data_IF_615175764948
#
_entry.id   IF_615175764948
#
_cell.length_a   1.000
_cell.length_b   1.000
_cell.length_c   1.000
_cell.angle_alpha   90.00
_cell.angle_beta   90.00
_cell.angle_gamma   90.00
#
_symmetry.space_group_name_H-M   'P 1'
#
loop_
_entity.id
_entity.type
_entity.pdbx_description
1 polymer ?
#
# COMPACT_ATOMS: atom_id res chain seq x y z
N UNK A 1 -4.39 15.92 -61.35
CA UNK A 1 -2.81 15.60 -61.48
C UNK A 1 -2.07 14.73 -60.87
N UNK A 2 -1.62 13.63 -61.39
CA UNK A 2 -0.88 12.45 -60.79
C UNK A 2 -1.08 12.03 -59.60
N UNK A 3 -1.20 10.55 -59.35
CA UNK A 3 -0.53 9.34 -59.96
C UNK A 3 -0.06 8.19 -58.81
N UNK A 4 -0.14 7.04 -58.80
CA UNK A 4 0.56 6.14 -58.24
C UNK A 4 0.35 5.54 -57.03
N UNK A 5 -0.64 4.47 -56.81
CA UNK A 5 -0.47 3.04 -57.48
C UNK A 5 0.68 1.76 -56.99
N UNK A 6 0.13 1.24 -56.37
CA UNK A 6 0.15 -0.07 -56.26
C UNK A 6 1.53 -0.73 -56.34
N UNK A 7 1.81 -1.94 -55.95
CA UNK A 7 3.31 -3.04 -55.62
C UNK A 7 3.86 -3.33 -55.13
N UNK A 8 3.77 -4.27 -54.15
CA UNK A 8 4.89 -4.73 -53.43
C UNK A 8 4.81 -6.11 -53.57
N UNK A 9 5.41 -6.94 -54.09
CA UNK A 9 5.39 -8.35 -54.47
C UNK A 9 6.14 -9.30 -53.71
N UNK A 10 5.54 -10.68 -53.98
CA UNK A 10 5.60 -11.82 -53.41
C UNK A 10 6.78 -12.74 -53.12
N UNK A 11 7.33 -13.33 -52.06
CA UNK A 11 8.16 -14.65 -52.01
C UNK A 11 8.73 -14.79 -50.91
N UNK A 12 8.04 -15.68 -49.64
CA UNK A 12 9.23 -16.09 -48.64
C UNK A 12 8.90 -17.53 -48.69
N UNK A 13 9.95 -17.78 -49.53
CA UNK A 13 9.63 -19.58 -49.17
C UNK A 13 10.37 -19.40 -47.98
N UNK A 14 9.95 -20.77 -47.20
CA UNK A 14 10.27 -21.43 -46.07
C UNK A 14 11.53 -21.94 -45.78
N UNK A 15 12.54 -21.59 -45.51
CA UNK A 15 14.04 -22.71 -45.55
C UNK A 15 13.63 -24.30 -45.04
N UNK A 16 13.62 -25.28 -45.05
CA UNK A 16 13.52 -26.58 -44.97
C UNK A 16 15.14 -26.50 -44.37
N UNK A 17 14.53 -26.88 -43.00
CA UNK A 17 15.78 -27.63 -42.17
C UNK A 17 15.28 -29.12 -41.85
N UNK A 18 15.93 -30.07 -42.68
CA UNK A 18 16.43 -31.00 -42.56
C UNK A 18 17.30 -31.50 -41.14
N UNK A 19 16.64 -31.59 -39.66
CA UNK A 19 17.66 -31.81 -38.72
C UNK A 19 17.28 -33.49 -38.95
N UNK A 20 18.49 -34.26 -39.34
CA UNK A 20 18.79 -35.50 -38.71
C UNK A 20 19.11 -35.27 -37.31
N UNK A 21 18.09 -36.19 -36.67
CA UNK A 21 18.02 -36.66 -35.40
C UNK A 21 18.85 -37.73 -35.18
N UNK A 22 20.05 -37.69 -34.74
CA UNK A 22 20.95 -38.74 -34.34
C UNK A 22 21.10 -38.47 -33.09
N UNK A 23 20.38 -39.86 -32.19
CA UNK A 23 20.06 -40.09 -31.06
C UNK A 23 21.34 -40.74 -30.41
N UNK A 24 21.49 -39.64 -30.02
CA UNK A 24 22.49 -39.89 -28.59
C UNK A 24 21.99 -40.47 -27.57
N UNK A 25 22.96 -41.62 -26.52
CA UNK A 25 22.05 -42.12 -25.45
C UNK A 25 22.38 -41.58 -24.39
N UNK A 26 20.80 -41.48 -23.66
CA UNK A 26 20.13 -41.09 -22.32
C UNK A 26 21.15 -41.03 -21.44
N UNK A 27 22.43 -40.21 -21.15
CA UNK A 27 23.53 -40.44 -19.88
C UNK A 27 22.20 -39.49 -18.79
N UNK A 28 22.11 -41.37 -17.95
CA UNK A 28 20.79 -40.18 -17.05
C UNK A 28 21.74 -39.23 -15.98
N UNK A 29 21.15 -38.14 -15.83
CA UNK A 29 22.41 -36.91 -15.22
C UNK A 29 22.08 -37.28 -13.42
N UNK A 30 22.83 -38.26 -13.30
CA UNK A 30 22.97 -38.51 -11.35
C UNK A 30 23.18 -37.05 -11.08
N UNK A 31 23.62 -36.27 -11.57
CA UNK A 31 24.46 -34.94 -10.66
C UNK A 31 23.38 -34.23 -10.16
N UNK A 32 22.00 -34.14 -10.80
CA UNK A 32 21.19 -33.21 -10.55
C UNK A 32 20.16 -33.47 -9.34
N UNK A 33 20.24 -34.75 -8.88
CA UNK A 33 19.84 -34.88 -7.77
C UNK A 33 20.27 -34.96 -6.40
N UNK A 34 21.88 -34.89 -5.89
CA UNK A 34 22.61 -34.84 -5.27
C UNK A 34 22.15 -33.06 -5.44
N UNK A 35 22.41 -32.27 -6.21
CA UNK A 35 22.29 -30.88 -5.95
C UNK A 35 20.91 -30.24 -5.54
N UNK A 36 19.54 -31.10 -5.64
CA UNK A 36 18.49 -31.03 -5.06
C UNK A 36 18.34 -30.81 -3.47
N UNK A 37 19.09 -32.09 -3.26
CA UNK A 37 18.96 -32.63 -1.82
C UNK A 37 19.61 -31.39 -0.75
N UNK A 38 20.74 -31.13 -1.34
CA UNK A 38 21.48 -29.61 -0.86
C UNK A 38 21.06 -28.66 -0.80
N UNK A 39 20.40 -28.20 -1.39
CA UNK A 39 19.65 -27.17 -1.81
C UNK A 39 18.32 -27.42 -1.13
N UNK A 40 17.63 -28.43 -0.15
CA UNK A 40 16.44 -28.67 0.43
C UNK A 40 17.37 -27.98 1.96
N UNK A 41 18.58 -28.88 1.90
CA UNK A 41 18.83 -29.04 3.48
C UNK A 41 19.58 -27.17 3.95
N UNK A 42 19.74 -26.85 2.50
CA UNK A 42 20.39 -25.16 3.15
C UNK A 42 19.27 -24.05 2.74
N UNK A 43 18.43 -24.86 2.44
CA UNK A 43 16.84 -23.97 2.81
C UNK A 43 16.10 -24.30 4.08
N UNK A 44 16.30 -25.46 4.58
CA UNK A 44 15.49 -26.04 5.99
C UNK A 44 16.41 -24.61 6.93
N UNK A 45 17.78 -25.30 7.07
CA UNK A 45 18.99 -24.50 7.65
C UNK A 45 18.63 -22.98 7.50
N UNK A 46 18.30 -21.71 6.50
CA UNK A 46 18.20 -20.89 6.46
C UNK A 46 17.18 -20.51 7.16
N UNK A 47 15.75 -20.81 6.97
CA UNK A 47 14.33 -21.35 7.25
C UNK A 47 14.52 -21.03 8.95
N UNK A 48 15.24 -22.31 9.72
CA UNK A 48 15.34 -21.99 10.54
C UNK A 48 16.16 -21.45 11.49
N UNK A 49 17.09 -21.14 10.95
CA UNK A 49 17.58 -20.00 11.82
C UNK A 49 17.23 -18.21 11.52
N UNK A 50 16.20 -18.41 10.37
CA UNK A 50 15.54 -16.85 10.45
C UNK A 50 14.05 -16.97 11.25
N UNK A 51 13.54 -18.36 11.95
CA UNK A 51 12.76 -18.86 12.71
C UNK A 51 13.26 -18.10 14.15
N UNK A 52 14.88 -18.22 14.38
CA UNK A 52 15.00 -18.25 15.35
C UNK A 52 15.31 -16.83 15.78
N UNK A 53 15.51 -16.31 14.81
CA UNK A 53 15.24 -14.48 14.82
C UNK A 53 14.16 -13.87 14.53
N UNK A 54 13.20 -14.36 14.38
CA UNK A 54 12.14 -13.65 14.32
C UNK A 54 11.02 -14.30 15.61
N UNK A 55 11.06 -15.52 16.31
CA UNK A 55 10.59 -15.92 17.23
C UNK A 55 11.14 -16.49 18.37
N UNK A 56 12.78 -16.78 18.78
CA UNK A 56 13.80 -17.01 19.48
C UNK A 56 13.73 -16.32 20.75
N UNK A 57 13.89 -17.09 22.12
CA UNK A 57 13.45 -16.16 23.17
C UNK A 57 14.73 -15.15 23.45
N UNK A 58 15.92 -16.01 23.00
CA UNK A 58 17.07 -15.51 23.04
C UNK A 58 17.35 -13.80 22.04
N UNK A 59 16.96 -13.19 21.69
CA UNK A 59 16.68 -12.14 20.85
C UNK A 59 17.78 -11.32 21.38
N UNK A 60 18.85 -11.36 20.54
CA UNK A 60 19.99 -10.17 20.78
C UNK A 60 20.29 -9.97 19.96
N UNK A 61 20.01 -8.53 19.84
CA UNK A 61 19.84 -7.20 18.36
C UNK A 61 21.05 -7.19 17.63
N UNK A 62 22.08 -7.34 18.57
CA UNK A 62 23.42 -7.06 17.51
C UNK A 62 23.96 -8.51 16.52
N UNK A 63 23.31 -9.42 17.29
CA UNK A 63 23.64 -10.51 16.12
C UNK A 63 22.79 -10.63 14.91
N UNK A 64 21.61 -9.78 15.17
CA UNK A 64 20.57 -9.97 13.83
C UNK A 64 20.96 -10.00 12.91
N UNK A 65 21.49 -8.43 12.20
CA UNK A 65 22.12 -8.26 11.06
C UNK A 65 23.50 -9.36 10.38
N UNK A 66 24.53 -9.79 11.25
CA UNK A 66 25.60 -11.12 10.81
C UNK A 66 24.75 -12.20 10.74
N UNK A 67 23.76 -12.41 11.52
CA UNK A 67 22.89 -13.66 11.02
C UNK A 67 22.15 -13.92 9.62
N UNK A 68 21.12 -12.79 9.76
CA UNK A 68 20.81 -12.42 8.13
C UNK A 68 21.79 -12.36 7.37
N UNK A 69 22.77 -11.86 7.32
CA UNK A 69 23.56 -11.52 5.91
C UNK A 69 24.24 -13.33 5.66
N UNK A 70 24.44 -13.77 7.13
CA UNK A 70 24.79 -15.45 6.76
C UNK A 70 23.99 -16.43 5.82
N UNK A 71 22.80 -15.75 6.46
CA UNK A 71 21.40 -16.38 5.57
C UNK A 71 21.59 -16.14 4.22
N UNK A 72 21.21 -14.91 3.83
CA UNK A 72 21.78 -14.65 2.39
C UNK A 72 22.64 -15.13 1.69
N UNK A 73 23.95 -15.18 2.37
CA UNK A 73 24.62 -15.55 1.56
C UNK A 73 25.23 -17.25 1.59
N UNK A 74 24.34 -17.68 2.13
CA UNK A 74 23.78 -19.79 1.89
C UNK A 74 22.80 -19.77 0.97
N UNK A 75 22.23 -19.00 0.05
CA UNK A 75 21.67 -19.29 -0.92
C UNK A 75 21.25 -18.37 -1.64
N UNK A 76 21.02 -18.69 -2.81
CA UNK A 76 20.77 -17.77 -4.22
C UNK A 76 19.98 -16.24 -4.01
N UNK A 77 19.69 -15.57 -4.19
CA UNK A 77 19.02 -13.65 -3.99
C UNK A 77 17.56 -14.52 -4.29
N UNK A 78 17.45 -14.97 -5.23
CA UNK A 78 16.10 -15.20 -5.48
C UNK A 78 15.31 -16.20 -5.06
N UNK A 79 16.23 -17.54 -4.52
CA UNK A 79 15.73 -18.23 -3.46
C UNK A 79 15.23 -17.75 -1.63
N UNK A 80 16.54 -17.02 -1.27
CA UNK A 80 16.10 -15.84 -0.17
C UNK A 80 15.08 -15.57 -0.35
N UNK A 81 15.24 -14.31 -1.45
CA UNK A 81 13.90 -13.72 -1.14
C UNK A 81 12.19 -14.58 -1.20
N UNK A 82 12.45 -15.64 -2.19
CA UNK A 82 11.24 -16.13 -1.90
C UNK A 82 11.09 -16.86 -0.54
N UNK A 83 12.08 -17.08 0.39
CA UNK A 83 11.65 -17.75 1.52
C UNK A 83 11.20 -16.68 2.55
N UNK A 84 11.45 -15.45 2.35
CA UNK A 84 10.98 -14.59 3.65
C UNK A 84 9.88 -14.18 3.13
N UNK A 85 9.07 -13.90 1.72
CA UNK A 85 7.51 -13.62 1.30
C UNK A 85 6.70 -14.73 1.65
N UNK A 86 7.75 -16.05 1.56
CA UNK A 86 6.10 -17.04 1.66
C UNK A 86 5.76 -17.14 2.94
N UNK A 87 4.70 -17.84 3.55
CA UNK A 87 4.16 -18.09 4.98
C UNK A 87 4.92 -19.61 5.32
N UNK A 88 6.31 -19.58 5.42
CA UNK A 88 6.85 -20.69 6.10
C UNK A 88 7.47 -20.73 7.61
N UNK A 89 6.30 -20.05 8.31
CA UNK A 89 6.86 -19.98 9.85
C UNK A 89 5.43 -19.63 10.41
N UNK A 90 4.92 -20.87 10.69
CA UNK A 90 3.46 -20.82 11.71
C UNK A 90 2.48 -19.87 10.74
N UNK A 91 2.28 -20.31 9.48
CA UNK A 91 1.37 -19.62 8.63
C UNK A 91 1.43 -18.01 8.36
N UNK A 92 2.58 -17.54 8.62
CA UNK A 92 2.92 -16.48 7.86
C UNK A 92 4.09 -16.32 7.71
N UNK A 93 4.57 -14.99 7.32
CA UNK A 93 6.06 -14.47 6.89
C UNK A 93 7.01 -14.28 7.77
N UNK A 94 8.28 -14.13 7.73
CA UNK A 94 8.99 -14.12 8.77
C UNK A 94 9.09 -12.27 8.78
N UNK A 95 8.85 -11.71 7.93
CA UNK A 95 8.55 -10.03 8.46
C UNK A 95 7.36 -10.12 9.57
N UNK A 96 6.02 -11.15 9.26
CA UNK A 96 4.92 -10.57 10.11
C UNK A 96 5.15 -10.53 11.86
N UNK A 97 6.24 -11.83 12.09
CA UNK A 97 6.61 -12.38 13.03
C UNK A 97 7.61 -11.03 13.85
N UNK A 98 8.32 -10.48 12.64
CA UNK A 98 9.08 -9.35 12.85
C UNK A 98 8.55 -8.25 13.78
N UNK A 99 7.19 -7.87 13.17
CA UNK A 99 6.17 -6.93 13.58
C UNK A 99 5.48 -7.39 14.71
N UNK A 100 4.88 -8.43 15.00
CA UNK A 100 3.92 -9.32 16.12
C UNK A 100 4.81 -9.07 17.57
N UNK A 101 6.21 -9.38 17.30
CA UNK A 101 6.99 -10.03 18.31
C UNK A 101 7.95 -8.26 18.06
N UNK A 102 7.32 -7.31 18.16
CA UNK A 102 8.31 -6.10 18.18
C UNK A 102 9.87 -5.85 17.78
N UNK A 103 10.54 -6.96 17.04
CA UNK A 103 11.82 -6.89 16.41
C UNK A 103 12.40 -5.98 15.54
N UNK A 104 12.54 -4.74 15.79
CA UNK A 104 12.53 -3.84 14.59
C UNK A 104 13.96 -3.89 14.09
N UNK A 105 15.28 -4.43 14.91
CA UNK A 105 16.26 -4.54 14.23
C UNK A 105 16.22 -5.75 12.96
N UNK A 106 15.07 -7.09 13.05
CA UNK A 106 15.02 -8.58 12.39
C UNK A 106 14.29 -7.62 11.06
N UNK A 107 13.33 -7.02 11.86
CA UNK A 107 12.47 -6.46 10.35
C UNK A 107 13.08 -5.50 9.30
N UNK A 108 13.81 -4.62 9.99
CA UNK A 108 14.80 -3.82 9.28
C UNK A 108 15.79 -4.62 8.24
N UNK A 109 16.70 -5.31 8.78
CA UNK A 109 17.56 -6.39 8.74
C UNK A 109 17.07 -7.51 7.21
N UNK A 110 16.06 -8.04 7.55
CA UNK A 110 15.09 -8.70 6.35
C UNK A 110 14.20 -8.13 5.35
N UNK A 111 14.00 -6.86 5.66
CA UNK A 111 12.86 -5.90 4.43
C UNK A 111 14.09 -5.19 3.87
N UNK A 112 15.31 -4.96 4.15
CA UNK A 112 16.38 -4.35 3.15
C UNK A 112 16.76 -5.58 1.75
N UNK A 113 16.54 -7.08 2.24
CA UNK A 113 16.52 -7.59 0.80
C UNK A 113 15.23 -7.59 -0.50
N UNK A 114 14.30 -7.56 0.66
CA UNK A 114 12.93 -7.27 -0.05
C UNK A 114 12.93 -6.03 -1.06
N UNK A 115 13.44 -5.18 -0.13
CA UNK A 115 13.20 -3.70 -1.12
C UNK A 115 14.02 -3.66 -1.88
N UNK A 116 15.17 -4.41 -2.63
CA UNK A 116 16.22 -4.24 -3.23
C UNK A 116 15.35 -4.59 -4.85
N UNK A 117 14.48 -5.62 -4.46
CA UNK A 117 13.57 -6.45 -5.23
C UNK A 117 12.25 -5.67 -6.04
N UNK A 118 11.94 -4.39 -5.48
CA UNK A 118 11.29 -3.36 -5.65
C UNK A 118 9.66 -4.13 -5.24
N UNK A 119 9.76 -5.29 -4.83
CA UNK A 119 7.93 -5.22 -4.85
C UNK A 119 7.97 -6.46 -3.47
N UNK A 120 6.84 -6.32 -2.79
CA UNK A 120 6.36 -7.41 -1.59
C UNK A 120 4.88 -8.42 -2.43
N UNK A 121 5.25 -9.66 -2.51
CA UNK A 121 4.70 -10.73 -3.15
C UNK A 121 2.84 -10.43 -2.26
N UNK A 122 2.15 -10.60 -3.37
CA UNK A 122 0.59 -10.00 -2.33
C UNK A 122 0.41 -10.79 -1.37
N UNK A 123 0.80 -11.89 -1.37
CA UNK A 123 0.94 -12.67 -0.10
C UNK A 123 1.59 -12.38 1.40
N UNK A 124 2.82 -11.71 1.13
CA UNK A 124 3.80 -11.32 2.09
C UNK A 124 2.94 -9.96 2.18
N UNK A 125 2.24 -8.57 1.24
CA UNK A 125 1.62 -7.63 1.60
C UNK A 125 0.85 -8.00 2.71
N UNK A 126 0.02 -8.59 2.52
CA UNK A 126 -1.38 -9.37 3.28
C UNK A 126 -1.05 -9.85 4.39
N UNK A 127 0.10 -10.37 4.75
CA UNK A 127 0.54 -10.88 6.18
C UNK A 127 1.53 -9.71 6.62
N UNK A 128 1.89 -8.79 6.13
CA UNK A 128 2.49 -7.58 6.35
C UNK A 128 1.13 -6.49 7.09
N UNK A 129 0.31 -6.38 6.47
CA UNK A 129 -0.98 -5.41 6.97
C UNK A 129 -1.55 -6.31 7.61
N UNK A 130 -1.80 -7.84 8.27
CA UNK A 130 -2.21 -8.49 9.43
C UNK A 130 -1.61 -7.96 10.48
N UNK A 131 -0.16 -7.93 10.17
CA UNK A 131 0.58 -7.47 11.47
C UNK A 131 0.50 -6.42 11.81
N UNK A 132 0.79 -5.15 11.13
CA UNK A 132 0.22 -4.10 11.37
C UNK A 132 -0.78 -3.67 12.04
N UNK A 133 -2.02 -4.60 11.42
CA UNK A 133 -3.48 -4.08 11.98
C UNK A 133 -3.66 -4.87 13.43
N UNK A 134 -3.24 -6.27 13.90
CA UNK A 134 -2.73 -6.68 15.40
C UNK A 134 -2.18 -5.66 15.87
N UNK A 135 -0.85 -5.45 15.49
CA UNK A 135 0.12 -4.18 16.62
C UNK A 135 -0.67 -3.09 16.80
N UNK A 136 -1.69 -2.66 15.76
CA UNK A 136 -1.91 -0.99 15.98
C UNK A 136 -0.88 -0.10 15.39
N UNK A 137 0.09 -0.83 14.87
CA UNK A 137 1.58 0.33 14.60
C UNK A 137 1.50 0.61 13.47
N UNK A 138 0.84 1.95 13.25
CA UNK A 138 0.84 2.91 12.09
C UNK A 138 2.39 3.27 11.69
N UNK A 139 3.69 3.15 12.32
CA UNK A 139 4.91 3.98 11.89
C UNK A 139 5.07 3.24 11.09
N UNK A 140 5.16 1.26 11.63
CA UNK A 140 5.63 0.21 11.06
C UNK A 140 4.62 0.07 9.43
N UNK A 141 3.55 0.45 10.22
CA UNK A 141 3.05 0.35 7.88
C UNK A 141 2.82 1.51 6.92
N UNK A 142 3.67 2.76 7.77
CA UNK A 142 4.31 3.98 6.51
C UNK A 142 5.26 3.35 6.16
N UNK A 143 6.17 2.75 7.41
CA UNK A 143 7.62 2.52 7.17
C UNK A 143 7.87 1.72 5.82
N UNK A 144 6.98 1.10 5.55
CA UNK A 144 7.05 -0.36 4.67
C UNK A 144 5.90 0.07 3.56
N UNK A 145 5.79 1.35 3.54
CA UNK A 145 4.74 1.97 2.30
C UNK A 145 3.95 1.16 1.95
N UNK A 146 3.10 0.47 3.19
CA UNK A 146 1.97 -0.55 2.87
C UNK A 146 0.81 0.25 2.72
N UNK A 147 0.87 1.91 2.73
CA UNK A 147 -0.60 2.76 2.96
C UNK A 147 -0.67 3.70 1.55
N UNK A 148 0.42 3.42 0.63
CA UNK A 148 0.68 4.12 -0.51
C UNK A 148 0.78 3.51 -1.56
N UNK A 149 -0.36 3.80 -2.36
CA UNK A 149 -0.80 3.03 -3.77
C UNK A 149 0.41 3.04 -5.07
N UNK A 150 0.99 2.70 -5.59
CA UNK A 150 1.43 2.55 -6.63
C UNK A 150 1.21 3.77 -7.57
N UNK A 151 0.10 3.83 -7.68
CA UNK A 151 -0.35 5.14 -8.98
C UNK A 151 -0.19 6.31 -8.45
N UNK A 152 -0.32 7.03 -7.29
CA UNK A 152 0.21 8.32 -5.83
C UNK A 152 1.64 8.42 -6.35
N UNK A 153 2.41 7.40 -6.12
CA UNK A 153 3.59 7.19 -6.10
C UNK A 153 4.27 7.81 -7.66
N UNK A 154 3.98 7.26 -8.50
CA UNK A 154 4.25 7.56 -10.16
C UNK A 154 3.84 9.58 -10.74
N UNK A 155 2.83 9.67 -9.94
CA UNK A 155 2.06 10.91 -10.31
C UNK A 155 2.91 11.85 -9.10
N UNK A 156 3.27 11.71 -7.98
CA UNK A 156 4.24 12.56 -7.07
C UNK A 156 5.27 12.55 -7.58
N UNK A 157 6.07 11.67 -8.20
CA UNK A 157 7.30 11.72 -8.89
C UNK A 157 7.39 12.62 -10.29
N UNK A 158 6.53 12.47 -11.35
CA UNK A 158 6.05 12.89 -12.38
C UNK A 158 6.17 14.65 -11.96
N UNK A 159 5.25 15.25 -10.62
CA UNK A 159 4.82 16.57 -9.89
C UNK A 159 6.06 17.41 -9.23
N UNK A 160 6.72 16.20 -8.65
CA UNK A 160 8.14 16.60 -8.01
C UNK A 160 7.60 16.72 -6.19
N UNK A 161 6.20 16.66 -5.93
CA UNK A 161 5.83 16.57 -5.01
C UNK A 161 6.42 15.79 -3.59
N UNK A 162 6.58 17.13 -2.69
CA UNK A 162 7.06 16.45 -1.02
C UNK A 162 6.42 15.05 -1.05
N UNK A 163 6.37 15.15 -0.04
CA UNK A 163 5.78 13.02 0.48
C UNK A 163 4.76 13.71 1.51
N UNK A 164 4.20 12.68 1.36
CA UNK A 164 2.41 13.06 2.44
C UNK A 164 2.93 12.50 3.67
N UNK A 165 2.58 13.18 4.95
CA UNK A 165 2.89 13.28 6.25
C UNK A 165 1.00 12.62 6.94
N UNK A 166 1.33 11.39 7.20
CA UNK A 166 -0.28 10.81 7.79
C UNK A 166 0.38 10.51 9.47
N UNK A 167 -0.43 11.12 10.19
CA UNK A 167 0.24 10.89 11.65
C UNK A 167 -1.27 10.41 12.19
N UNK A 168 -0.90 8.85 13.27
CA UNK A 168 -2.18 8.85 13.89
C UNK A 168 -1.58 8.77 15.47
N UNK A 169 -2.73 9.33 15.94
CA UNK A 169 -2.88 9.58 17.46
C UNK A 169 -3.91 9.20 18.25
N UNK A 170 -3.24 8.03 18.77
CA UNK A 170 -4.46 7.18 19.54
C UNK A 170 -4.83 7.78 21.11
N UNK A 171 -5.56 8.02 21.31
CA UNK A 171 -6.04 8.26 22.98
C UNK A 171 -6.29 7.02 23.77
N UNK A 172 -5.78 7.53 25.06
CA UNK A 172 -6.13 6.03 25.59
C UNK A 172 -7.52 6.37 26.90
N UNK A 173 -8.13 7.98 26.98
CA UNK A 173 -8.91 8.11 27.35
C UNK A 173 -9.66 9.38 26.75
N UNK A 174 -10.91 9.01 26.03
CA UNK A 174 -12.08 7.50 26.27
C UNK A 174 -11.12 6.71 25.24
N UNK A 175 -11.31 5.67 25.55
CA UNK A 175 -11.00 4.51 24.88
C UNK A 175 -11.76 4.21 23.18
N UNK A 176 -11.10 4.08 22.59
CA UNK A 176 -11.41 4.01 21.19
C UNK A 176 -11.88 5.11 20.23
N UNK A 177 -11.25 6.36 20.84
CA UNK A 177 -11.05 7.53 20.37
C UNK A 177 -9.18 7.73 19.27
N UNK A 178 -9.74 8.46 18.53
CA UNK A 178 -7.98 8.34 17.42
C UNK A 178 -8.22 9.45 16.23
N UNK A 179 -7.49 10.47 16.34
CA UNK A 179 -7.04 11.58 14.94
C UNK A 179 -5.88 10.91 14.03
N UNK A 180 -6.33 11.15 13.08
CA UNK A 180 -5.40 10.82 12.21
C UNK A 180 -5.08 12.74 11.46
N UNK A 181 -3.73 13.07 11.47
CA UNK A 181 -3.30 14.14 11.08
C UNK A 181 -2.60 14.17 9.50
N UNK A 182 -3.29 14.72 8.19
CA UNK A 182 -3.13 14.78 7.56
C UNK A 182 -2.24 15.63 6.94
N UNK A 183 -1.19 16.06 6.29
CA UNK A 183 -0.86 16.95 5.28
C UNK A 183 -0.34 16.35 3.75
N UNK A 184 -1.47 16.74 2.76
CA UNK A 184 -1.00 16.50 1.56
C UNK A 184 -0.56 17.71 0.60
N UNK A 185 0.79 17.29 0.36
CA UNK A 185 1.10 18.03 -1.24
C UNK A 185 0.95 18.39 -2.31
N UNK A 186 1.05 19.84 -2.42
CA UNK A 186 0.34 19.64 -4.07
C UNK A 186 -1.23 19.14 -4.04
N UNK A 187 -1.89 19.18 -3.39
CA UNK A 187 -3.23 18.26 -2.92
C UNK A 187 -4.22 18.90 -4.58
N UNK A 188 -4.61 19.89 -4.67
CA UNK A 188 -5.33 20.50 -5.98
C UNK A 188 -4.50 19.93 -7.17
N UNK A 189 -3.21 20.04 -7.19
CA UNK A 189 -2.19 19.89 -8.60
C UNK A 189 -2.63 18.12 -8.98
N UNK A 190 -2.41 17.31 -7.58
CA UNK A 190 -2.52 15.77 -7.95
C UNK A 190 -3.43 15.46 -8.24
N UNK A 191 -5.02 15.83 -7.30
CA UNK A 191 -6.30 15.58 -7.62
C UNK A 191 -6.69 16.08 -9.39
N UNK A 192 -6.09 17.55 -9.60
CA UNK A 192 -6.60 17.89 -11.06
C UNK A 192 -5.56 17.20 -12.51
N UNK A 193 -4.69 16.45 -11.69
CA UNK A 193 -3.94 15.63 -12.61
C UNK A 193 -4.65 14.59 -13.64
N UNK A 194 -4.41 14.87 -15.14
CA UNK A 194 -5.05 14.24 -15.96
C UNK A 194 -4.99 12.45 -15.33
N UNK A 195 -6.12 12.04 -15.71
CA UNK A 195 -5.96 10.55 -14.83
C UNK A 195 -5.08 9.48 -15.66
N UNK A 196 -3.91 9.15 -15.21
CA UNK A 196 -3.58 8.13 -15.47
C UNK A 196 -4.31 6.83 -15.69
N UNK A 197 -5.58 6.31 -15.34
CA UNK A 197 -6.23 5.33 -15.32
C UNK A 197 -7.31 5.59 -16.25
N UNK A 198 -7.97 4.76 -17.16
CA UNK A 198 -8.66 4.66 -18.08
C UNK A 198 -10.08 4.79 -17.28
N UNK A 199 -10.14 5.15 -16.52
CA UNK A 199 -11.49 5.31 -15.32
C UNK A 199 -11.89 7.16 -15.92
N UNK A 200 -10.81 7.42 -16.09
CA UNK A 200 -10.60 9.13 -15.93
C UNK A 200 -10.95 9.77 -14.93
N UNK A 201 -10.99 9.27 -13.90
CA UNK A 201 -10.97 9.81 -12.21
C UNK A 201 -9.44 9.96 -11.79
N UNK A 202 -9.50 11.21 -10.99
CA UNK A 202 -7.65 10.74 -10.19
C UNK A 202 -8.51 11.27 -9.26
N UNK A 203 -7.72 9.70 -8.08
CA UNK A 203 -8.26 9.40 -6.86
C UNK A 203 -6.73 9.08 -5.80
N UNK A 204 -7.15 10.44 -4.65
CA UNK A 204 -5.91 10.20 -3.75
C UNK A 204 -6.28 9.59 -2.35
N UNK A 205 -5.91 8.54 -2.11
CA UNK A 205 -5.99 7.37 -1.19
C UNK A 205 -5.26 6.98 -0.39
N UNK A 206 -5.71 7.37 0.92
CA UNK A 206 -4.41 7.22 1.99
C UNK A 206 -4.98 6.08 2.89
N UNK A 207 -4.40 5.32 3.56
CA UNK A 207 -4.25 4.68 4.50
C UNK A 207 -3.95 4.38 5.31
N UNK A 208 -4.44 4.22 6.64
CA UNK A 208 -3.72 3.96 8.24
C UNK A 208 -4.02 3.43 8.97
N UNK A 209 -3.29 2.53 10.00
CA UNK A 209 -3.61 1.28 11.08
C UNK A 209 -4.14 2.40 12.12
N UNK A 210 -5.21 2.19 12.66
CA UNK A 210 -6.20 2.76 14.11
C UNK A 210 -7.40 1.83 14.55
N UNK A 211 -7.30 1.17 15.89
CA UNK A 211 -8.28 0.88 16.57
C UNK A 211 -8.07 -0.87 16.06
N UNK A 212 -6.77 -1.55 15.41
CA UNK A 212 -6.80 -2.50 15.63
C UNK A 212 -7.27 -2.76 13.90
N UNK A 213 -7.43 -2.32 12.89
CA UNK A 213 -7.98 -1.80 11.59
C UNK A 213 -6.95 -1.27 10.71
N UNK A 214 -7.25 -1.35 9.65
CA UNK A 214 -6.62 -0.04 8.76
C UNK A 214 -7.95 0.53 8.06
N UNK A 215 -7.82 1.42 7.58
CA UNK A 215 -9.13 2.41 7.27
C UNK A 215 -8.45 3.11 6.00
N UNK A 216 -9.23 3.60 5.25
CA UNK A 216 -8.72 4.40 3.85
C UNK A 216 -9.20 5.65 3.71
N UNK A 217 -9.18 6.86 3.43
CA UNK A 217 -9.34 8.16 3.28
C UNK A 217 -9.48 8.00 1.80
N UNK A 218 -10.20 8.63 0.54
CA UNK A 218 -10.24 8.89 -0.70
C UNK A 218 -10.41 10.14 -0.69
N UNK A 219 -9.72 11.29 -1.50
CA UNK A 219 -9.88 12.11 -1.73
C UNK A 219 -10.26 12.39 -3.42
N UNK A 220 -11.39 12.46 -4.36
CA UNK A 220 -11.46 12.71 -5.51
C UNK A 220 -12.47 13.47 -5.98
N UNK A 221 -12.50 13.57 -7.69
CA UNK A 221 -13.96 14.32 -8.24
C UNK A 221 -14.25 13.72 -9.12
N UNK A 222 -15.38 13.01 -8.87
CA UNK A 222 -16.33 12.00 -9.95
C UNK A 222 -16.66 12.71 -11.28
N UNK A 223 -16.87 14.79 -11.02
CA UNK A 223 -17.16 15.12 -12.27
C UNK A 223 -15.96 16.34 -12.33
N UNK A 224 -15.10 16.63 -13.38
CA UNK A 224 -14.07 17.04 -13.18
C UNK A 224 -15.32 18.29 -13.68
N UNK A 225 -16.31 18.00 -14.77
CA UNK A 225 -16.76 19.75 -15.21
C UNK A 225 -17.65 20.52 -14.09
N UNK A 226 -17.83 19.68 -12.76
CA UNK A 226 -18.63 20.28 -12.07
C UNK A 226 -17.54 20.59 -10.70
N UNK A 227 -16.34 20.47 -10.96
CA UNK A 227 -15.86 20.52 -9.86
C UNK A 227 -16.14 20.27 -8.16
N UNK A 228 -16.99 19.23 -8.33
CA UNK A 228 -17.19 18.76 -6.84
C UNK A 228 -15.96 17.68 -6.41
N UNK A 229 -16.35 17.52 -5.31
CA UNK A 229 -14.95 16.90 -4.55
C UNK A 229 -15.71 16.18 -3.60
N UNK A 230 -15.28 14.81 -3.58
CA UNK A 230 -16.28 14.24 -2.60
C UNK A 230 -14.75 13.48 -1.74
N UNK A 231 -15.11 13.18 -0.41
CA UNK A 231 -14.45 12.31 0.55
C UNK A 231 -14.81 11.46 0.77
N UNK A 232 -14.06 9.96 0.83
CA UNK A 232 -14.91 8.85 1.04
C UNK A 232 -14.08 8.51 2.24
N UNK A 233 -14.37 7.71 3.38
CA UNK A 233 -13.81 6.72 4.30
C UNK A 233 -14.48 5.64 4.31
N UNK A 234 -13.53 4.41 4.47
CA UNK A 234 -14.16 3.19 4.90
C UNK A 234 -12.82 2.54 5.55
N UNK A 235 -13.34 0.97 5.17
CA UNK A 235 -11.99 -0.07 5.79
C UNK A 235 -11.83 -0.97 4.87
N UNK A 236 -10.44 -1.16 4.71
CA UNK A 236 -9.72 -2.08 3.97
C UNK A 236 -10.48 -3.78 4.42
N UNK A 237 -10.04 -4.13 2.99
CA UNK A 237 -10.19 -6.07 3.45
C UNK A 237 -9.43 -6.34 4.69
N UNK A 238 -10.40 -7.43 5.41
CA UNK A 238 -9.61 -8.38 6.49
C UNK A 238 -9.95 -6.81 7.89
N UNK A 239 -9.90 -5.84 7.63
CA UNK A 239 -10.20 -5.12 8.91
C UNK A 239 -11.83 -5.48 9.07
N UNK A 240 -12.09 -5.85 11.08
CA UNK A 240 -13.41 -6.04 11.74
C UNK A 240 -14.21 -5.11 11.37
N UNK A 241 -15.23 -5.29 10.93
CA UNK A 241 -16.79 -4.16 11.36
C UNK A 241 -16.33 -2.99 12.29
N UNK A 242 -16.80 -2.03 11.99
CA UNK A 242 -16.63 -0.85 13.23
C UNK A 242 -17.92 0.14 13.09
N UNK A 243 -18.51 0.69 13.98
CA UNK A 243 -19.06 1.88 13.70
C UNK A 243 -18.41 2.87 13.78
N UNK A 244 -18.51 3.89 12.95
CA UNK A 244 -17.72 5.33 13.03
C UNK A 244 -18.50 5.83 13.21
N UNK A 245 -18.15 6.52 14.12
CA UNK A 245 -18.93 8.72 14.25
C UNK A 245 -16.78 9.04 13.92
N UNK A 246 -17.29 9.52 12.83
CA UNK A 246 -16.28 10.54 12.38
C UNK A 246 -16.38 11.88 12.12
N UNK A 247 -15.56 13.33 11.96
CA UNK A 247 -15.52 14.55 11.33
C UNK A 247 -13.97 14.77 10.66
N UNK A 248 -14.25 15.14 9.49
CA UNK A 248 -13.13 15.33 8.87
C UNK A 248 -13.32 17.08 9.05
N UNK A 249 -11.78 17.59 9.70
CA UNK A 249 -11.84 18.76 10.09
C UNK A 249 -10.51 19.25 9.23
N UNK A 250 -11.07 19.98 7.84
CA UNK A 250 -10.22 21.04 7.17
C UNK A 250 -9.45 22.26 7.86
N UNK A 251 -8.40 22.35 8.01
CA UNK A 251 -7.72 23.83 8.14
C UNK A 251 -7.89 24.60 7.03
N UNK A 252 -8.63 26.06 7.76
CA UNK A 252 -8.33 27.70 6.60
C UNK A 252 -7.20 27.98 7.10
N UNK A 253 -6.33 28.47 5.96
CA UNK A 253 -4.81 28.83 5.80
C UNK A 253 -4.97 30.14 5.67
N UNK A 254 -6.13 30.92 4.53
CA UNK A 254 -5.98 31.81 4.36
C UNK A 254 -7.13 32.85 5.36
N UNK A 255 -6.51 34.16 5.48
CA UNK A 255 -7.28 35.12 6.28
C UNK A 255 -7.67 35.99 5.53
N UNK A 256 -8.94 36.16 4.63
CA UNK A 256 -9.35 37.06 3.99
C UNK A 256 -9.15 38.29 4.45
N UNK A 257 -8.26 39.68 3.43
CA UNK A 257 -7.90 40.76 3.96
C UNK A 257 -8.69 41.39 4.21
N UNK A 258 -8.41 42.03 5.33
CA UNK A 258 -9.19 42.74 6.43
C UNK A 258 -10.34 42.29 7.51
N UNK A 259 -10.60 40.51 7.31
CA UNK A 259 -10.88 39.98 8.34
C UNK A 259 -9.85 40.15 9.75
N UNK A 260 -10.64 40.23 11.01
CA UNK A 260 -10.26 40.23 12.30
C UNK A 260 -11.00 38.78 13.07
N UNK A 261 -11.96 38.37 12.68
CA UNK A 261 -12.02 36.54 12.46
C UNK A 261 -10.83 35.84 11.87
N UNK A 262 -10.91 34.62 12.82
CA UNK A 262 -10.24 33.43 12.38
C UNK A 262 -10.56 32.76 10.82
N UNK A 263 -10.27 32.42 10.08
CA UNK A 263 -11.04 31.49 8.79
C UNK A 263 -11.43 30.46 9.72
N UNK A 264 -12.71 30.14 9.27
CA UNK A 264 -13.96 29.01 9.91
C UNK A 264 -12.82 27.74 9.36
N UNK A 265 -12.81 26.77 9.96
CA UNK A 265 -12.12 25.27 9.54
C UNK A 265 -13.64 24.38 9.11
N UNK A 266 -13.25 23.34 7.57
CA UNK A 266 -14.68 23.00 7.11
C UNK A 266 -14.62 21.75 7.64
N UNK A 267 -16.05 21.65 8.63
CA UNK A 267 -16.01 20.14 9.15
C UNK A 267 -17.01 19.40 8.39
N UNK A 268 -16.55 18.53 8.27
CA UNK A 268 -17.43 17.39 7.63
C UNK A 268 -17.87 16.17 8.42
N UNK A 269 -18.79 16.16 8.90
CA UNK A 269 -19.38 14.78 9.44
C UNK A 269 -19.60 13.55 8.51
N UNK A 270 -19.45 12.52 9.61
CA UNK A 270 -19.44 11.28 8.90
C UNK A 270 -20.30 10.16 10.11
N UNK A 271 -21.52 10.21 10.14
CA UNK A 271 -22.18 9.71 11.02
C UNK A 271 -22.83 8.41 10.09
N UNK A 272 -22.45 7.15 10.40
CA UNK A 272 -23.71 6.27 10.05
C UNK A 272 -24.61 6.05 11.18
N UNK A 273 -25.99 6.80 10.31
CA UNK A 273 -27.50 6.39 10.74
C UNK A 273 -27.58 4.78 11.15
N UNK A 274 -28.31 4.45 12.46
CA UNK A 274 -28.43 3.03 12.37
C UNK A 274 -29.42 2.26 11.40
N UNK A 275 -30.24 2.99 10.62
CA UNK A 275 -30.87 2.50 9.51
C UNK A 275 -29.84 2.24 8.72
N UNK A 276 -28.97 2.43 8.19
CA UNK A 276 -28.04 1.78 7.23
C UNK A 276 -27.27 1.21 7.55
N UNK A 277 -27.31 0.40 8.77
CA UNK A 277 -26.39 -1.14 9.18
C UNK A 277 -26.64 -2.25 8.40
N UNK A 278 -26.11 -2.56 7.29
CA UNK A 278 -25.25 -3.63 6.82
C UNK A 278 -23.69 -2.92 7.32
N UNK A 279 -23.30 -3.29 8.56
CA UNK A 279 -22.09 -3.32 9.24
C UNK A 279 -20.90 -3.21 8.09
N UNK A 280 -20.01 -2.42 8.36
CA UNK A 280 -18.59 -2.40 7.33
C UNK A 280 -18.20 -4.00 7.10
N UNK A 281 -18.85 -4.85 6.57
CA UNK A 281 -18.50 -5.55 6.55
C UNK A 281 -17.81 -5.97 4.63
N UNK A 282 -16.62 -7.26 4.58
CA UNK A 282 -16.11 -7.36 3.21
C UNK A 282 -17.53 -8.13 2.73
N UNK A 283 -17.17 -7.02 1.06
CA UNK A 283 -18.06 -7.96 -0.06
C UNK A 283 -17.05 -8.43 -1.20
N UNK A 284 -17.74 -10.18 -0.46
CA UNK A 284 -16.80 -11.17 -1.35
C UNK A 284 -16.77 -10.89 -2.73
N UNK A 285 -15.90 -10.74 -3.50
CA UNK A 285 -16.07 -10.13 -4.81
C UNK A 285 -15.24 -11.45 -5.24
N UNK A 286 -15.38 -12.12 -6.11
CA UNK A 286 -14.24 -13.17 -6.81
C UNK A 286 -13.55 -12.85 -8.06
N UNK A 287 -12.74 -11.53 -7.77
CA UNK A 287 -12.00 -10.95 -8.76
C UNK A 287 -10.48 -10.67 -7.99
N UNK A 288 -9.37 -11.04 -8.55
CA UNK A 288 -8.06 -11.08 -7.65
C UNK A 288 -7.88 -9.74 -7.44
N UNK A 289 -8.45 -8.59 -7.66
CA UNK A 289 -7.89 -7.46 -7.54
C UNK A 289 -9.28 -6.48 -8.23
N UNK A 290 -10.05 -6.79 -6.92
CA UNK A 290 -11.41 -5.98 -7.21
C UNK A 290 -10.54 -4.33 -6.33
N UNK A 291 -11.40 -2.78 -6.73
CA UNK A 291 -10.95 -2.02 -5.66
C UNK A 291 -11.36 -2.59 -4.33
N UNK A 292 -10.57 -3.01 -4.05
CA UNK A 292 -10.35 -3.28 -2.37
C UNK A 292 -11.25 -2.27 -1.02
N UNK A 293 -12.42 -1.77 -1.64
CA UNK A 293 -13.46 -0.93 -0.99
C UNK A 293 -14.63 -2.21 -0.89
N UNK A 294 -14.47 -2.41 0.86
CA UNK A 294 -15.16 -3.16 1.45
C UNK A 294 -16.48 -2.36 1.45
N UNK A 295 -16.92 -1.34 1.99
CA UNK A 295 -17.97 -0.20 2.10
C UNK A 295 -16.83 1.17 2.85
N UNK A 296 -17.96 2.02 2.21
CA UNK A 296 -17.87 3.40 2.34
C UNK A 296 -18.93 4.66 2.46
N UNK A 297 -18.60 5.99 3.16
CA UNK A 297 -19.33 7.11 3.49
C UNK A 297 -18.87 7.63 2.75
N UNK A 298 -19.63 7.98 1.41
CA UNK A 298 -19.29 9.14 0.61
C UNK A 298 -19.70 10.74 1.08
N UNK A 299 -18.92 12.01 1.21
CA UNK A 299 -19.79 13.25 1.16
C UNK A 299 -19.29 14.03 0.28
N UNK A 300 -19.66 14.87 0.10
CA UNK A 300 -19.36 16.13 -0.78
C UNK A 300 -18.71 17.30 0.29
N UNK A 301 -17.36 17.99 -0.41
CA UNK A 301 -16.91 19.04 0.49
C UNK A 301 -17.72 19.84 0.14
N UNK A 302 -19.17 20.21 0.22
CA UNK A 302 -19.78 21.49 -0.18
C UNK A 302 -19.99 21.91 -1.88
N UNK A 303 -20.37 22.71 -2.04
CA UNK A 303 -20.39 23.74 -3.33
C UNK A 303 -18.75 24.23 -3.53
N UNK A 304 -18.14 24.01 -2.46
CA UNK A 304 -16.58 24.90 -2.89
C UNK A 304 -16.16 24.31 -4.30
N UNK A 305 -16.57 25.47 -5.25
CA UNK A 305 -15.41 25.13 -6.55
C UNK A 305 -14.00 25.53 -6.47
N UNK A 306 -12.81 24.72 -6.17
CA UNK A 306 -11.53 24.59 -6.25
C UNK A 306 -10.81 25.54 -7.16
N UNK A 307 -11.57 26.45 -7.08
CA UNK A 307 -10.86 27.85 -7.99
C UNK A 307 -8.73 28.10 -7.11
N UNK A 308 -8.05 28.47 -7.49
CA UNK A 308 -6.61 28.88 -7.72
C UNK A 308 -6.43 29.73 -5.76
N UNK A 309 -7.65 29.92 -5.00
CA UNK A 309 -7.92 30.74 -3.94
C UNK A 309 -8.74 30.30 -3.16
N UNK A 310 -8.51 28.92 -2.95
CA UNK A 310 -9.31 28.58 -1.36
C UNK A 310 -8.55 28.86 -0.26
N UNK A 311 -9.20 29.41 1.22
CA UNK A 311 -9.27 28.70 1.95
C UNK A 311 -8.28 27.76 2.93
N UNK A 312 -8.74 26.59 1.88
CA UNK A 312 -8.65 25.51 2.78
C UNK A 312 -7.41 24.47 2.36
N UNK A 313 -6.55 25.40 1.63
CA UNK A 313 -5.09 24.96 0.82
C UNK A 313 -4.11 26.14 1.09
N UNK A 314 -3.23 25.44 1.49
CA UNK A 314 -2.12 26.87 1.98
C UNK A 314 -1.86 27.23 0.30
N UNK A 315 -1.00 28.30 0.45
CA UNK A 315 -0.33 28.94 -0.28
C UNK A 315 0.88 27.86 -1.20
N UNK A 316 1.43 27.18 -0.78
CA UNK A 316 2.34 25.86 -0.98
C UNK A 316 1.56 24.61 -2.10
N UNK A 317 0.32 24.95 -2.12
CA UNK A 317 -0.80 24.07 -2.43
C UNK A 317 -1.22 23.01 -1.52
N UNK A 318 -0.81 23.04 -0.02
CA UNK A 318 -1.02 21.72 0.61
C UNK A 318 -2.44 21.71 1.44
N UNK A 319 -2.76 20.67 1.54
CA UNK A 319 -4.39 20.36 2.39
C UNK A 319 -3.82 20.02 3.79
N UNK A 320 -4.16 20.54 4.70
CA UNK A 320 -3.64 20.43 6.24
C UNK A 320 -5.10 20.06 6.66
N UNK A 321 -5.55 18.26 6.66
CA UNK A 321 -6.91 18.20 7.57
C UNK A 321 -6.74 16.93 9.13
N UNK A 322 -7.40 17.32 10.32
CA UNK A 322 -7.85 16.21 10.71
C UNK A 322 -8.79 15.66 10.96
N UNK A 323 -9.03 14.15 10.63
CA UNK A 323 -9.84 13.09 10.81
C UNK A 323 -9.78 12.58 12.12
N UNK A 324 -10.81 13.30 13.08
CA UNK A 324 -11.04 13.13 14.61
C UNK A 324 -12.51 11.43 14.06
N UNK A 325 -12.24 10.60 14.78
CA UNK A 325 -12.63 9.10 15.00
C UNK A 325 -13.26 8.86 16.56
N UNK A 326 -14.22 8.82 16.38
CA UNK A 326 -14.23 7.60 17.79
C UNK A 326 -15.74 6.12 17.18
N UNK A 327 -14.95 5.27 17.97
CA UNK A 327 -15.42 3.49 17.45
C UNK A 327 -16.48 4.19 18.87
N UNK A 328 -17.93 3.62 18.18
CA UNK A 328 -18.56 3.31 18.91
C UNK A 328 -19.00 1.77 19.58
#
# INVERSE_FOLDING_TARGET
>A
MATNSELVDDSSTPPAYDTIFSASPIECDQSSVFSSRRMKNKRTAVLSRIRDIVLGPDFTPSSVVPNVNACAAALPAAEFFKILQKRNIEGHTALYWAIVNNRPQALWALNKFIFISGYYSSVCEDDLRDACMITTNHAIFWQLALGVRSEDTRLRYFLGCPSDRIQVHMYDEPANQFNVVLRIGMFQKRLRAPATSTTGDTKLIYEFVAGGRIWWLRFHMPDFTKGIWCVDIGLCWRSHPARLNAVLVIEAHSRKPGSTAPPEALKIPFSLTDTKFVALAPLKTDHPRPSNITWHIEKELGDWVMHDKTPYVDDEGTLNATLEITLL
#
